data_IF_515993625661
#
_entry.id   IF_515993625661
#
_cell.length_a   1.000
_cell.length_b   1.000
_cell.length_c   1.000
_cell.angle_alpha   90.00
_cell.angle_beta   90.00
_cell.angle_gamma   90.00
#
_symmetry.space_group_name_H-M   'P 1'
#
loop_
_entity.id
_entity.type
_entity.pdbx_description
1 polymer ?
#
# COMPACT_ATOMS: atom_id res chain seq x y z
N UNK A 1 21.58 3.52 12.85
CA UNK A 1 21.86 2.20 12.44
C UNK A 1 20.64 1.45 12.79
N UNK A 2 20.47 1.02 14.16
CA UNK A 2 19.13 0.40 14.55
C UNK A 2 17.45 0.68 13.97
N UNK A 3 17.37 1.62 13.98
CA UNK A 3 16.32 2.06 13.56
C UNK A 3 15.71 1.89 11.98
N UNK A 4 16.67 1.97 11.13
CA UNK A 4 16.49 1.22 9.91
C UNK A 4 16.87 -0.30 9.61
N UNK A 5 17.42 -1.38 10.64
CA UNK A 5 17.02 -2.29 10.61
C UNK A 5 15.85 -2.98 11.32
N UNK A 6 15.40 -1.97 11.83
CA UNK A 6 14.08 -2.10 12.76
C UNK A 6 12.44 -1.79 11.33
N UNK A 7 12.83 -0.79 10.54
CA UNK A 7 12.17 -0.55 9.73
C UNK A 7 11.84 -1.30 8.86
N UNK A 8 13.70 -1.67 7.93
CA UNK A 8 13.74 -2.96 7.05
C UNK A 8 12.67 -4.11 7.09
N UNK A 9 12.94 -4.57 9.25
CA UNK A 9 12.18 -5.93 9.22
C UNK A 9 10.97 -5.67 9.34
N UNK A 10 10.31 -4.64 9.76
CA UNK A 10 8.91 -4.11 9.69
C UNK A 10 7.99 -4.55 8.53
N UNK A 11 8.86 -3.59 7.46
CA UNK A 11 8.54 -3.99 6.23
C UNK A 11 8.67 -5.34 5.41
N UNK A 12 9.43 -5.90 5.48
CA UNK A 12 9.37 -6.92 5.15
C UNK A 12 8.70 -8.62 5.85
N UNK A 13 7.77 -7.71 6.93
CA UNK A 13 7.31 -8.69 7.79
C UNK A 13 5.51 -8.35 7.77
N UNK A 14 5.55 -7.41 7.49
CA UNK A 14 3.98 -6.52 7.17
C UNK A 14 3.77 -5.81 5.29
N UNK A 15 2.97 -7.13 4.85
CA UNK A 15 2.47 -7.21 3.45
C UNK A 15 1.71 -6.44 2.73
N UNK A 16 0.70 -6.28 3.99
CA UNK A 16 -0.03 -5.19 3.43
C UNK A 16 1.04 -3.51 3.19
N UNK A 17 2.03 -3.12 3.98
CA UNK A 17 2.40 -2.11 3.48
C UNK A 17 3.35 -2.10 1.61
N UNK A 18 3.51 -3.12 1.47
CA UNK A 18 3.31 -3.57 0.10
C UNK A 18 2.43 -3.77 -0.68
N UNK A 19 1.11 -4.13 -0.32
CA UNK A 19 0.20 -3.86 -1.16
C UNK A 19 -0.64 -2.50 -1.28
N UNK A 20 -0.35 -1.95 0.02
CA UNK A 20 -0.75 -0.48 -0.20
C UNK A 20 0.06 0.52 -0.76
N UNK A 21 1.08 0.59 -0.76
CA UNK A 21 2.04 1.39 -1.81
C UNK A 21 2.43 0.55 -3.29
N UNK A 22 2.07 -0.49 -3.47
CA UNK A 22 2.00 -0.83 -4.74
C UNK A 22 0.90 -0.33 -5.54
N UNK A 23 -0.59 -0.58 -4.73
CA UNK A 23 -1.60 -0.33 -4.93
C UNK A 23 -2.08 1.24 -5.74
N UNK A 24 -1.25 2.01 -4.53
CA UNK A 24 -0.84 3.29 -4.84
C UNK A 24 -0.39 3.74 -6.40
N UNK A 25 0.55 2.95 -6.80
CA UNK A 25 2.13 3.29 -7.89
C UNK A 25 1.21 2.67 -9.07
N UNK A 26 0.36 1.88 -8.90
CA UNK A 26 -0.69 1.28 -9.97
C UNK A 26 -1.55 2.10 -10.60
N UNK A 27 -2.58 2.69 -9.49
CA UNK A 27 -3.56 3.55 -9.77
C UNK A 27 -2.33 5.36 -9.77
N UNK A 28 -2.03 5.54 -9.77
CA UNK A 28 -1.08 6.69 -9.90
C UNK A 28 -0.42 6.40 -11.47
N UNK A 29 0.08 5.81 -11.76
CA UNK A 29 0.69 5.47 -13.21
C UNK A 29 -0.36 5.14 -14.46
N UNK A 30 -1.37 4.33 -13.72
CA UNK A 30 -2.44 4.30 -14.58
C UNK A 30 -3.36 5.38 -15.39
N UNK A 31 -3.70 6.11 -13.97
CA UNK A 31 -4.58 7.56 -14.33
C UNK A 31 -3.66 8.77 -14.63
N UNK A 32 -2.00 8.56 -14.25
CA UNK A 32 -0.87 10.02 -14.29
C UNK A 32 -1.83 11.28 -14.01
N UNK A 33 -1.96 11.35 -12.68
CA UNK A 33 -2.67 12.73 -12.51
C UNK A 33 -1.71 13.66 -12.18
N UNK A 34 -2.27 14.75 -12.59
CA UNK A 34 -1.22 16.15 -12.62
C UNK A 34 -0.75 16.90 -11.10
N UNK A 35 -1.75 16.43 -10.25
CA UNK A 35 -1.44 16.59 -8.77
C UNK A 35 -1.34 15.79 -8.13
N UNK A 36 -0.15 14.96 -7.95
CA UNK A 36 -0.05 13.40 -7.35
C UNK A 36 0.03 13.56 -5.87
N UNK A 37 -0.09 14.84 -5.04
CA UNK A 37 -0.18 15.00 -3.73
C UNK A 37 -1.93 15.19 -3.10
N UNK A 38 -2.67 15.59 -4.06
CA UNK A 38 -3.79 15.78 -4.19
C UNK A 38 -4.81 13.99 -4.27
N UNK A 39 -4.05 13.54 -5.71
CA UNK A 39 -4.16 12.27 -5.65
C UNK A 39 -3.59 11.24 -4.28
N UNK A 40 -2.90 11.46 -3.90
CA UNK A 40 -1.90 10.55 -2.88
C UNK A 40 -3.25 11.03 -1.95
N UNK A 41 -3.56 12.19 -1.13
CA UNK A 41 -4.38 12.73 -0.49
C UNK A 41 -5.88 11.95 -0.37
N UNK A 42 -6.53 11.79 -1.37
CA UNK A 42 -7.77 10.97 -1.77
C UNK A 42 -7.82 9.31 -1.62
N UNK A 43 -6.21 8.92 -2.30
CA UNK A 43 -6.54 7.50 -2.09
C UNK A 43 -6.26 7.47 -0.72
N UNK A 44 -5.39 7.97 -0.38
CA UNK A 44 -5.14 7.50 1.62
C UNK A 44 -5.64 7.69 2.56
N UNK A 45 -7.30 8.50 2.13
CA UNK A 45 -7.96 8.66 2.98
C UNK A 45 -8.92 7.95 2.79
N UNK A 46 -9.20 7.15 1.55
CA UNK A 46 -9.97 6.44 1.26
C UNK A 46 -10.56 5.22 2.59
N UNK A 47 -12.00 5.99 3.20
CA UNK A 47 -12.22 4.82 4.21
C UNK A 47 -12.48 3.40 3.67
N UNK A 48 -12.49 3.14 2.10
CA UNK A 48 -12.76 1.49 1.60
C UNK A 48 -11.24 0.79 1.85
N UNK A 49 -10.35 1.82 1.55
CA UNK A 49 -9.17 1.48 1.21
C UNK A 49 -8.52 0.00 2.34
N UNK A 50 -8.55 0.47 3.63
CA UNK A 50 -7.96 -0.79 4.71
C UNK A 50 -8.98 -2.53 4.25
N UNK A 51 -9.73 -2.21 3.65
CA UNK A 51 -11.40 -3.28 4.16
C UNK A 51 -10.48 -3.84 2.26
N UNK A 52 -10.29 -3.14 1.24
CA UNK A 52 -9.70 -3.52 0.34
C UNK A 52 -8.46 -4.26 0.18
N UNK A 53 -7.27 -3.68 1.45
CA UNK A 53 -5.92 -4.25 1.61
C UNK A 53 -6.32 -5.50 2.59
N UNK A 54 -6.77 -5.65 3.17
CA UNK A 54 -7.42 -6.94 4.26
C UNK A 54 -8.34 -8.09 3.23
N UNK A 55 -8.96 -7.35 2.21
CA UNK A 55 -9.21 -8.67 1.64
C UNK A 55 -8.46 -9.01 0.62
N UNK A 56 -6.83 -8.52 -0.49
CA UNK A 56 -6.15 -8.49 -0.51
C UNK A 56 -5.22 -10.06 -0.08
N UNK A 57 -4.83 -9.35 1.16
CA UNK A 57 -4.21 -10.05 2.03
C UNK A 57 -4.65 -11.95 2.64
N UNK A 58 -6.00 -11.45 2.23
CA UNK A 58 -7.07 -12.96 2.24
C UNK A 58 -6.40 -14.09 0.98
N UNK A 59 -6.60 -13.18 -0.25
CA UNK A 59 -6.26 -13.93 -1.05
C UNK A 59 -4.86 -14.12 -1.06
N UNK A 60 -4.08 -13.46 -1.00
CA UNK A 60 -2.80 -13.98 -0.86
C UNK A 60 -2.08 -15.07 -0.08
N UNK A 61 -2.52 -15.17 1.21
CA UNK A 61 -2.73 -16.64 1.60
C UNK A 61 -3.74 -17.23 2.00
N UNK A 62 -4.27 -17.71 0.72
CA UNK A 62 -5.43 -18.53 0.21
C UNK A 62 -4.14 -19.33 -0.98
N UNK A 63 -3.12 -18.42 -2.06
CA UNK A 63 -2.44 -18.62 -2.88
C UNK A 63 -1.02 -19.34 -2.35
N UNK A 64 -0.51 -18.63 -1.08
CA UNK A 64 0.35 -19.47 -0.92
C UNK A 64 0.35 -20.96 -0.51
#
# INVERSE_FOLDING_TARGET
IQTRIANERYLRTHKEVELLLGGFFREMFLKRPDNILEFAADYFTDPGLPNKIHMQLIEDKKAA
#
